data_IF_791333484149
#
_entry.id   IF_791333484149
#
_cell.length_a   1.000
_cell.length_b   1.000
_cell.length_c   1.000
_cell.angle_alpha   90.00
_cell.angle_beta   90.00
_cell.angle_gamma   90.00
#
_symmetry.space_group_name_H-M   'P 1'
#
loop_
_entity.id
_entity.type
_entity.pdbx_description
1 polymer ?
#
# COMPACT_ATOMS: atom_id res chain seq x y z
N UNK A 1 34.35 29.08 32.13
CA UNK A 1 33.72 27.55 32.57
C UNK A 1 33.04 26.94 31.68
N UNK A 2 33.53 25.81 31.18
CA UNK A 2 32.39 25.20 30.29
C UNK A 2 31.91 24.14 30.83
N UNK A 3 30.72 23.42 31.19
CA UNK A 3 30.09 22.11 31.15
C UNK A 3 30.48 20.90 30.09
N UNK A 4 30.91 19.69 30.77
CA UNK A 4 31.28 18.67 30.09
C UNK A 4 30.24 18.17 29.09
N UNK A 5 31.33 17.43 27.79
CA UNK A 5 30.42 16.64 27.35
C UNK A 5 30.23 15.33 27.87
N UNK A 6 28.67 14.61 27.55
CA UNK A 6 28.84 13.83 28.18
C UNK A 6 28.69 12.30 26.83
N UNK A 7 29.34 11.61 26.75
CA UNK A 7 29.50 10.27 25.97
C UNK A 7 28.42 9.47 25.57
N UNK A 8 28.39 9.59 24.22
CA UNK A 8 27.29 8.68 23.11
C UNK A 8 27.20 6.89 23.91
N UNK A 9 28.01 6.69 24.94
CA UNK A 9 28.28 5.38 25.29
C UNK A 9 27.09 4.65 26.17
N UNK A 10 26.34 5.37 27.00
CA UNK A 10 25.47 5.08 28.64
C UNK A 10 24.14 4.74 27.96
N UNK A 11 23.97 5.22 26.77
CA UNK A 11 22.13 4.43 26.16
C UNK A 11 22.04 3.12 25.87
N UNK A 12 22.49 2.43 26.12
CA UNK A 12 22.47 0.66 25.37
C UNK A 12 22.52 0.02 26.79
N UNK A 13 22.10 -0.23 27.44
CA UNK A 13 21.89 -0.97 29.13
C UNK A 13 20.58 -0.53 29.46
N UNK A 14 19.68 -1.12 29.25
CA UNK A 14 18.13 -1.28 29.70
C UNK A 14 17.14 -1.79 28.91
N UNK A 15 17.54 -3.11 28.40
CA UNK A 15 16.22 -3.94 28.33
C UNK A 15 16.77 -5.23 27.76
N UNK A 16 16.77 -6.47 28.91
CA UNK A 16 17.32 -7.87 28.56
C UNK A 16 17.14 -8.20 30.11
N UNK A 17 16.21 -8.67 30.66
CA UNK A 17 15.79 -9.66 31.78
C UNK A 17 14.19 -10.27 31.74
N UNK A 18 14.01 -10.94 31.18
CA UNK A 18 13.12 -12.33 32.00
C UNK A 18 12.92 -13.52 31.32
N UNK A 19 13.71 -14.25 31.14
CA UNK A 19 13.26 -15.78 31.00
C UNK A 19 14.20 -17.21 31.77
N UNK A 20 13.64 -17.12 32.53
CA UNK A 20 14.76 -18.49 33.58
C UNK A 20 14.22 -19.90 33.10
N UNK A 21 14.53 -20.90 32.81
CA UNK A 21 14.70 -21.88 33.35
C UNK A 21 13.13 -23.06 33.34
N UNK A 22 13.52 -23.71 32.65
CA UNK A 22 13.26 -25.29 33.80
C UNK A 22 13.99 -26.32 32.05
N UNK A 23 14.68 -26.65 32.30
CA UNK A 23 15.97 -27.94 31.58
C UNK A 23 15.33 -29.13 33.00
N UNK A 24 15.01 -30.34 32.22
CA UNK A 24 15.44 -31.76 32.68
C UNK A 24 15.80 -32.85 31.41
N UNK A 25 16.63 -33.31 32.15
CA UNK A 25 17.61 -34.18 30.98
C UNK A 25 16.74 -35.75 31.78
N UNK A 26 16.58 -36.56 30.74
CA UNK A 26 16.71 -38.15 31.49
C UNK A 26 17.22 -39.20 30.05
N UNK A 27 17.97 -39.34 30.48
CA UNK A 27 18.97 -40.63 29.43
C UNK A 27 18.21 -42.05 29.85
N UNK A 28 17.86 -42.44 29.11
CA UNK A 28 17.63 -43.96 29.45
C UNK A 28 16.95 -45.09 28.15
N UNK A 29 18.35 -45.61 27.65
CA UNK A 29 17.81 -47.54 26.84
C UNK A 29 17.70 -47.73 26.37
N UNK A 30 17.80 -48.57 25.24
CA UNK A 30 17.76 -49.35 24.18
C UNK A 30 16.94 -50.56 24.98
N UNK A 31 16.21 -51.44 24.65
CA UNK A 31 15.71 -52.59 24.36
C UNK A 31 14.66 -53.13 23.22
N UNK A 32 15.69 -54.06 22.52
CA UNK A 32 14.72 -54.82 21.06
C UNK A 32 14.01 -56.21 21.43
N UNK A 33 12.46 -56.16 21.51
CA UNK A 33 11.42 -57.19 20.97
C UNK A 33 10.73 -57.01 20.17
N UNK A 34 10.95 -58.45 19.34
CA UNK A 34 9.91 -58.71 18.07
C UNK A 34 8.99 -59.14 18.17
N UNK A 35 8.68 -59.28 16.93
CA UNK A 35 7.52 -59.17 16.45
C UNK A 35 6.39 -60.21 16.49
N UNK A 36 4.94 -60.76 16.20
CA UNK A 36 4.74 -61.79 15.76
C UNK A 36 3.52 -61.10 14.74
N UNK A 37 3.46 -61.55 13.38
CA UNK A 37 2.62 -61.89 12.54
C UNK A 37 1.46 -62.59 12.57
N UNK A 38 0.13 -62.25 12.30
CA UNK A 38 -1.07 -63.34 11.43
C UNK A 38 -2.08 -62.31 11.54
N UNK A 39 -3.33 -62.71 10.82
CA UNK A 39 -3.80 -63.22 9.41
C UNK A 39 -4.25 -61.67 8.65
N UNK A 40 -4.07 -61.94 7.45
CA UNK A 40 -5.70 -61.67 6.58
C UNK A 40 -6.72 -62.10 6.42
N UNK A 41 -7.83 -61.05 6.96
CA UNK A 41 -9.12 -61.07 6.43
C UNK A 41 -9.73 -60.66 5.49
N UNK A 42 -10.18 -60.51 4.19
CA UNK A 42 -10.62 -59.82 3.20
C UNK A 42 -12.12 -59.75 3.63
N UNK A 43 -12.59 -58.91 3.72
CA UNK A 43 -14.15 -58.66 3.39
C UNK A 43 -14.55 -57.50 3.06
N UNK A 44 -14.80 -56.73 1.60
CA UNK A 44 -15.31 -55.23 1.01
C UNK A 44 -17.00 -55.50 1.61
N UNK A 45 -17.00 -54.50 2.25
CA UNK A 45 -18.52 -53.97 1.07
C UNK A 45 -18.36 -52.37 1.13
N UNK A 46 -19.22 -52.07 -0.14
CA UNK A 46 -19.83 -50.88 0.07
C UNK A 46 -19.23 -49.27 0.36
N UNK A 47 -19.19 -48.88 -1.07
CA UNK A 47 -18.85 -47.47 -1.33
C UNK A 47 -20.38 -46.61 -1.02
N UNK A 48 -20.33 -45.96 0.18
CA UNK A 48 -20.97 -44.28 -0.06
C UNK A 48 -20.21 -43.55 -0.16
N UNK A 49 -20.31 -42.75 -1.00
CA UNK A 49 -19.52 -41.31 -1.58
C UNK A 49 -20.58 -40.04 -0.50
N UNK A 50 -19.77 -39.90 0.04
CA UNK A 50 -20.51 -38.50 0.71
C UNK A 50 -20.05 -37.42 0.25
N UNK A 51 -20.35 -36.55 -0.05
CA UNK A 51 -20.39 -35.31 -0.76
C UNK A 51 -18.73 -34.70 -0.38
N UNK A 52 -18.24 -34.88 -1.01
CA UNK A 52 -16.49 -34.22 -1.15
C UNK A 52 -16.94 -32.41 -0.70
N UNK A 53 -16.53 -32.30 0.19
CA UNK A 53 -16.13 -31.21 0.38
C UNK A 53 -15.52 -30.26 -0.19
N UNK A 54 -15.17 -29.71 -1.04
CA UNK A 54 -14.20 -28.89 -2.03
C UNK A 54 -13.80 -27.85 -0.62
N UNK A 55 -12.52 -28.41 -0.43
CA UNK A 55 -11.46 -27.01 0.57
C UNK A 55 -11.55 -26.22 -0.59
N UNK A 56 -12.41 -24.71 -0.98
CA UNK A 56 -11.79 -23.93 -1.43
C UNK A 56 -10.47 -23.36 -1.67
N UNK A 57 -9.64 -23.82 -2.33
CA UNK A 57 -8.35 -22.70 -1.96
C UNK A 57 -8.62 -21.93 -2.39
N UNK A 58 -8.28 -20.80 -0.95
CA UNK A 58 -8.50 -19.13 -1.35
C UNK A 58 -7.06 -18.91 -1.50
N UNK A 59 -6.44 -19.22 -2.95
CA UNK A 59 -4.89 -18.61 -3.01
C UNK A 59 -5.96 -17.69 -4.22
N UNK A 60 -4.71 -16.56 -4.26
CA UNK A 60 -4.33 -16.12 -5.33
C UNK A 60 -4.61 -16.18 -7.13
N UNK A 61 -4.64 -17.23 -7.00
CA UNK A 61 -5.05 -18.54 -8.66
C UNK A 61 -5.98 -17.76 -9.33
N UNK A 62 -5.34 -16.79 -10.37
CA UNK A 62 -6.08 -16.34 -11.62
C UNK A 62 -6.46 -14.90 -11.10
N UNK A 63 -6.13 -14.07 -10.59
CA UNK A 63 -6.09 -12.87 -10.26
C UNK A 63 -5.26 -12.09 -11.27
N UNK A 64 -5.25 -10.97 -12.02
CA UNK A 64 -4.90 -10.51 -13.14
C UNK A 64 -4.23 -9.35 -12.55
N UNK A 65 -2.67 -9.07 -13.23
CA UNK A 65 -1.65 -7.78 -12.69
C UNK A 65 -2.53 -6.71 -12.69
N UNK A 66 -3.92 -6.10 -12.34
CA UNK A 66 -4.38 -4.84 -12.52
C UNK A 66 -5.24 -4.46 -11.51
N UNK A 67 -5.58 -3.20 -11.38
CA UNK A 67 -6.69 -2.63 -10.73
C UNK A 67 -7.55 -1.67 -11.34
N UNK A 68 -8.55 -2.25 -10.93
CA UNK A 68 -10.04 -1.50 -11.94
C UNK A 68 -10.54 -0.54 -11.14
N UNK A 69 -11.13 0.47 -11.93
CA UNK A 69 -12.16 1.53 -11.12
C UNK A 69 -13.53 1.44 -11.65
N UNK A 70 -14.43 1.44 -11.20
CA UNK A 70 -15.63 1.80 -11.83
C UNK A 70 -16.37 2.79 -12.04
N UNK A 71 -17.48 2.79 -13.64
CA UNK A 71 -17.34 4.13 -13.90
C UNK A 71 -18.42 5.08 -12.75
N UNK A 72 -19.11 4.67 -12.01
CA UNK A 72 -20.57 4.93 -11.34
C UNK A 72 -20.50 4.27 -10.22
N UNK A 73 -22.00 5.04 -9.23
CA UNK A 73 -22.46 4.72 -8.01
C UNK A 73 -22.31 3.39 -8.31
N UNK A 74 -23.07 2.37 -9.12
CA UNK A 74 -23.22 1.21 -9.27
C UNK A 74 -22.58 0.50 -10.32
N UNK A 75 -22.61 -0.84 -10.15
CA UNK A 75 -21.77 -1.99 -11.72
C UNK A 75 -23.18 -1.69 -12.29
N UNK A 76 -22.56 -1.94 -13.66
CA UNK A 76 -23.88 -2.10 -14.70
C UNK A 76 -23.89 -3.26 -14.62
N UNK A 77 -24.78 -4.17 -16.03
CA UNK A 77 -24.45 -5.61 -16.00
C UNK A 77 -23.25 -5.68 -16.44
N UNK A 78 -22.79 -4.91 -17.60
CA UNK A 78 -21.49 -5.43 -18.23
C UNK A 78 -20.36 -5.06 -17.28
N UNK A 79 -20.10 -3.89 -16.74
CA UNK A 79 -18.96 -3.74 -15.51
C UNK A 79 -19.30 -5.60 -14.86
N UNK A 80 -20.35 -5.58 -14.03
CA UNK A 80 -19.83 -6.83 -13.77
C UNK A 80 -19.57 -8.27 -14.28
N UNK A 81 -20.23 -8.50 -15.25
CA UNK A 81 -19.39 -9.88 -16.21
C UNK A 81 -18.22 -9.73 -16.79
N UNK A 82 -17.55 -8.50 -17.26
CA UNK A 82 -16.19 -7.96 -17.57
C UNK A 82 -15.32 -8.16 -15.99
N UNK A 83 -15.61 -7.60 -15.06
CA UNK A 83 -14.74 -7.49 -13.82
C UNK A 83 -14.56 -9.43 -13.58
N UNK A 84 -15.56 -10.05 -12.89
CA UNK A 84 -15.87 -11.09 -12.61
C UNK A 84 -15.21 -12.18 -14.06
N UNK A 85 -15.36 -11.72 -15.24
CA UNK A 85 -14.25 -12.55 -16.11
C UNK A 85 -12.94 -12.30 -15.93
N UNK A 86 -12.15 -10.94 -15.94
CA UNK A 86 -11.06 -10.31 -16.18
C UNK A 86 -10.13 -10.42 -14.82
N UNK A 87 -11.10 -10.37 -13.58
CA UNK A 87 -10.50 -10.84 -12.73
C UNK A 87 -9.41 -9.65 -12.00
N UNK A 88 -9.67 -8.79 -11.74
CA UNK A 88 -8.76 -7.49 -11.85
C UNK A 88 -8.13 -8.21 -10.13
N UNK A 89 -6.75 -7.59 -9.43
CA UNK A 89 -6.21 -8.11 -8.47
C UNK A 89 -7.01 -7.06 -7.25
N UNK A 90 -7.10 -5.80 -8.11
CA UNK A 90 -8.17 -5.58 -6.82
C UNK A 90 -9.02 -4.11 -7.38
N UNK A 91 -9.45 -2.89 -6.72
CA UNK A 91 -10.41 -2.06 -7.22
C UNK A 91 -10.17 -0.80 -6.69
N UNK A 92 -10.70 0.54 -7.00
CA UNK A 92 -10.30 2.08 -6.76
C UNK A 92 -11.44 2.50 -6.70
N UNK A 93 -11.50 3.23 -6.06
CA UNK A 93 -12.79 4.27 -5.40
C UNK A 93 -12.25 5.64 -5.69
N UNK A 94 -13.55 6.78 -6.44
CA UNK A 94 -13.39 7.75 -6.35
C UNK A 94 -14.53 9.09 -6.03
N UNK A 95 -15.13 10.00 -6.27
CA UNK A 95 -16.09 10.63 -5.29
C UNK A 95 -16.89 10.50 -6.49
N UNK A 96 -16.63 10.06 -7.91
CA UNK A 96 -18.19 9.97 -8.55
C UNK A 96 -18.76 8.54 -8.34
N UNK A 97 -17.90 7.56 -7.19
CA UNK A 97 -18.19 6.39 -6.94
C UNK A 97 -19.32 6.46 -5.48
N UNK A 98 -19.48 7.97 -5.19
CA UNK A 98 -19.80 7.78 -4.01
C UNK A 98 -20.46 8.83 -3.82
N UNK A 99 -22.02 8.25 -3.23
CA UNK A 99 -22.78 9.46 -2.67
C UNK A 99 -23.80 9.24 -1.63
N UNK A 100 -23.50 8.31 -0.95
CA UNK A 100 -23.68 7.98 0.72
C UNK A 100 -23.38 6.81 1.17
N UNK A 101 -23.21 6.55 2.74
CA UNK A 101 -22.65 5.32 3.24
C UNK A 101 -23.47 3.90 2.62
N UNK A 102 -24.58 4.11 2.57
CA UNK A 102 -24.99 2.69 2.02
C UNK A 102 -25.10 2.29 0.95
N UNK A 103 -25.14 3.46 0.07
CA UNK A 103 -24.71 3.06 -1.49
C UNK A 103 -23.17 2.35 -1.89
N UNK A 104 -21.90 3.10 -1.16
CA UNK A 104 -21.30 2.88 -0.74
C UNK A 104 -20.52 1.74 -0.28
N UNK A 105 -21.33 0.89 0.76
CA UNK A 105 -21.03 -0.43 0.84
C UNK A 105 -21.73 -1.36 0.23
N UNK A 106 -22.63 -0.84 -0.43
CA UNK A 106 -23.25 -1.69 -1.19
C UNK A 106 -22.06 -2.33 -2.37
N UNK A 107 -21.82 -0.97 -3.12
CA UNK A 107 -20.46 -1.42 -4.13
C UNK A 107 -19.54 -1.76 -3.85
N UNK A 108 -18.75 -1.71 -2.68
CA UNK A 108 -17.70 -2.19 -1.85
C UNK A 108 -17.59 -3.75 -1.67
N UNK A 109 -19.34 -4.11 -0.99
CA UNK A 109 -19.50 -5.69 -1.20
C UNK A 109 -19.64 -6.24 -2.60
N UNK A 110 -20.02 -5.69 -3.56
CA UNK A 110 -20.14 -6.21 -4.63
C UNK A 110 -19.10 -6.18 -5.12
N UNK A 111 -18.06 -5.66 -5.76
CA UNK A 111 -16.69 -5.81 -5.50
C UNK A 111 -15.99 -6.66 -5.16
N UNK A 112 -16.00 -7.14 -3.47
CA UNK A 112 -15.12 -7.62 -2.95
C UNK A 112 -15.77 -9.29 -3.52
N UNK A 113 -17.24 -9.30 -4.06
CA UNK A 113 -18.00 -10.36 -4.03
C UNK A 113 -17.11 -11.37 -5.45
N UNK A 114 -17.28 -9.89 -6.54
CA UNK A 114 -16.27 -10.25 -7.80
C UNK A 114 -14.88 -10.55 -7.57
N UNK A 115 -14.18 -9.93 -7.06
CA UNK A 115 -12.78 -9.98 -6.02
C UNK A 115 -12.22 -11.87 -6.14
N UNK A 116 -13.65 -12.32 -5.26
CA UNK A 116 -13.49 -13.51 -4.84
C UNK A 116 -12.71 -13.97 -3.39
N UNK A 117 -12.02 -12.55 -3.37
CA UNK A 117 -11.41 -12.93 -1.54
C UNK A 117 -11.54 -12.15 -1.05
N UNK A 118 -11.72 -12.74 0.61
CA UNK A 118 -12.14 -11.46 1.68
C UNK A 118 -11.44 -10.58 1.83
N UNK A 119 -10.36 -10.43 1.32
CA UNK A 119 -9.52 -9.53 1.72
C UNK A 119 -8.78 -8.98 0.27
N UNK A 120 -9.75 -8.82 -1.00
CA UNK A 120 -9.94 -8.07 -1.93
C UNK A 120 -9.32 -7.03 -1.59
N UNK A 121 -8.31 -5.79 -2.37
CA UNK A 121 -8.20 -4.54 -2.16
C UNK A 121 -8.87 -3.79 -2.32
N UNK A 122 -9.96 -3.02 -1.97
CA UNK A 122 -10.12 -2.08 -2.73
C UNK A 122 -9.82 -0.22 -2.34
N UNK A 123 -9.22 0.25 -2.53
CA UNK A 123 -8.11 1.52 -2.64
C UNK A 123 -9.32 2.99 -3.25
N UNK A 124 -8.75 3.86 -2.62
CA UNK A 124 -8.75 5.13 -2.41
C UNK A 124 -8.08 5.99 -1.95
N UNK A 125 -8.30 7.40 -2.84
CA UNK A 125 -7.06 8.62 -1.99
C UNK A 125 -8.06 9.23 -1.03
N UNK A 126 -7.55 9.08 0.28
CA UNK A 126 -7.92 9.49 1.51
C UNK A 126 -6.84 10.14 2.57
N UNK A 127 -5.97 10.98 1.88
CA UNK A 127 -4.97 11.91 2.21
C UNK A 127 -4.91 12.58 3.60
N UNK A 128 -6.22 13.27 3.40
CA UNK A 128 -6.19 14.82 4.85
C UNK A 128 -5.87 15.71 3.60
N UNK A 129 -6.91 17.23 4.17
CA UNK A 129 -6.20 18.58 3.13
C UNK A 129 -7.38 18.26 2.30
N UNK A 130 -6.84 18.40 1.26
CA UNK A 130 -7.23 19.06 -0.12
C UNK A 130 -7.71 17.06 -0.90
N UNK A 131 -7.25 15.85 -0.76
CA UNK A 131 -7.01 14.78 -1.23
C UNK A 131 -7.72 13.94 -0.25
N UNK A 132 -9.38 14.15 -0.50
CA UNK A 132 -10.64 13.70 -0.05
C UNK A 132 -12.04 13.21 -0.24
N UNK A 133 -11.79 11.85 -0.89
CA UNK A 133 -13.02 11.24 -1.42
C UNK A 133 -14.37 11.10 -0.81
N UNK A 134 -13.63 10.86 0.49
CA UNK A 134 -15.02 10.84 1.45
C UNK A 134 -15.20 12.34 2.10
N UNK A 135 -15.96 12.68 2.06
CA UNK A 135 -16.24 14.67 3.28
C UNK A 135 -17.42 13.96 4.07
N UNK A 136 -17.05 15.13 5.04
CA UNK A 136 -18.46 15.12 5.90
C UNK A 136 -19.80 14.60 5.35
N UNK A 137 -20.70 14.49 6.31
CA UNK A 137 -20.65 13.42 6.97
C UNK A 137 -20.11 12.25 7.21
N UNK A 138 -19.75 11.21 5.91
CA UNK A 138 -18.95 10.03 5.73
C UNK A 138 -17.91 9.99 6.78
N UNK A 139 -16.87 11.10 6.54
CA UNK A 139 -15.68 11.05 7.19
C UNK A 139 -15.35 12.47 7.62
N UNK A 140 -14.81 12.47 8.41
CA UNK A 140 -14.10 14.02 9.37
C UNK A 140 -12.93 14.60 8.21
N UNK A 141 -12.94 15.92 8.33
CA UNK A 141 -11.73 16.62 7.36
C UNK A 141 -10.94 16.72 8.44
N UNK A 142 -9.47 16.34 7.45
CA UNK A 142 -8.23 15.65 7.87
C UNK A 142 -7.66 16.81 7.89
N UNK A 143 -6.44 17.63 8.50
CA UNK A 143 -5.50 18.41 8.07
C UNK A 143 -4.86 18.04 6.96
N UNK A 144 -4.25 18.51 6.62
CA UNK A 144 -2.88 18.22 5.38
C UNK A 144 -1.69 17.87 5.86
N UNK A 145 -0.80 16.88 5.39
CA UNK A 145 0.38 16.76 5.74
C UNK A 145 1.17 17.57 6.37
N UNK A 146 1.46 18.16 5.74
CA UNK A 146 1.49 19.99 5.95
C UNK A 146 1.63 20.41 6.95
N UNK A 147 0.34 20.25 7.97
CA UNK A 147 -0.33 20.61 9.02
C UNK A 147 0.57 19.55 10.10
N UNK A 148 1.00 18.52 9.85
CA UNK A 148 1.36 17.29 10.99
C UNK A 148 3.02 18.37 10.73
N UNK A 149 3.54 18.10 9.37
CA UNK A 149 4.94 18.53 9.71
C UNK A 149 5.26 20.17 10.28
N UNK A 150 4.19 21.24 10.36
CA UNK A 150 3.97 21.98 11.22
C UNK A 150 4.15 21.81 12.90
N UNK A 151 3.29 20.92 12.97
CA UNK A 151 3.37 20.35 14.28
C UNK A 151 4.37 19.62 14.94
N UNK A 152 5.14 18.96 13.98
CA UNK A 152 6.45 18.14 14.17
C UNK A 152 7.83 19.03 14.02
N UNK A 153 7.78 20.17 13.85
CA UNK A 153 8.80 21.10 13.89
C UNK A 153 8.44 22.09 14.53
N UNK A 154 6.73 22.34 15.28
CA UNK A 154 6.95 22.65 16.70
C UNK A 154 6.93 21.67 17.90
N UNK A 155 7.29 20.31 18.02
CA UNK A 155 6.87 19.15 18.73
C UNK A 155 6.80 17.90 18.28
N UNK A 156 8.35 17.36 18.12
CA UNK A 156 8.56 16.36 17.44
C UNK A 156 7.80 15.12 17.61
N UNK A 157 7.41 14.93 18.96
CA UNK A 157 6.94 13.86 19.62
C UNK A 157 5.16 13.89 19.09
N UNK A 158 4.56 15.26 19.36
CA UNK A 158 3.71 15.45 19.02
C UNK A 158 3.26 15.51 17.85
N UNK A 159 4.14 15.30 16.95
CA UNK A 159 4.22 15.37 15.67
C UNK A 159 3.88 14.17 15.07
N UNK A 160 4.42 13.40 15.33
CA UNK A 160 4.71 11.56 15.23
C UNK A 160 3.46 11.16 15.62
N UNK A 161 2.86 11.40 17.42
CA UNK A 161 2.12 10.60 17.51
C UNK A 161 0.41 10.88 16.38
N UNK A 162 0.52 12.50 16.61
CA UNK A 162 -0.52 12.88 15.36
C UNK A 162 -0.48 12.18 13.64
N UNK A 163 0.47 12.05 13.36
CA UNK A 163 0.92 11.29 12.52
C UNK A 163 -0.10 9.84 12.20
N UNK A 164 0.50 9.38 13.19
CA UNK A 164 0.07 7.89 13.35
C UNK A 164 -1.13 7.72 13.97
N UNK A 165 -1.79 8.77 14.92
CA UNK A 165 -3.65 8.62 15.06
C UNK A 165 -4.36 8.66 13.84
N UNK A 166 -3.91 9.77 12.76
CA UNK A 166 -4.45 10.05 11.48
C UNK A 166 -4.37 9.28 10.67
N UNK A 167 -3.21 8.02 11.19
CA UNK A 167 -3.60 7.02 9.88
C UNK A 167 -4.33 5.90 10.05
N UNK A 168 -4.24 5.73 11.72
CA UNK A 168 -5.36 4.83 11.99
C UNK A 168 -6.59 5.02 12.06
N UNK A 169 -7.04 6.38 12.06
CA UNK A 169 -8.50 6.65 12.12
C UNK A 169 -8.81 7.25 11.09
N UNK A 170 -7.96 7.14 9.42
CA UNK A 170 -8.51 7.09 8.29
C UNK A 170 -8.69 5.66 7.84
N UNK A 171 -8.14 4.70 8.11
CA UNK A 171 -8.20 3.17 8.15
C UNK A 171 -9.85 2.84 8.96
N UNK A 172 -9.68 3.18 10.18
CA UNK A 172 -11.45 3.15 10.50
C UNK A 172 -12.50 3.91 9.83
N UNK A 173 -12.15 5.23 9.22
CA UNK A 173 -13.18 5.74 8.83
C UNK A 173 -13.64 5.14 7.09
N UNK A 174 -12.16 4.38 6.65
CA UNK A 174 -12.69 3.87 5.42
C UNK A 174 -13.22 2.02 5.27
N UNK A 175 -13.16 1.60 6.55
CA UNK A 175 -12.97 0.55 6.55
C UNK A 175 -14.69 0.52 6.90
N UNK A 176 -15.41 1.02 7.31
CA UNK A 176 -16.61 1.15 7.50
C UNK A 176 -17.14 0.67 6.41
N UNK A 177 -17.18 1.33 5.30
CA UNK A 177 -17.31 1.34 4.09
C UNK A 177 -17.11 0.09 3.31
N UNK A 178 -16.21 -0.41 3.79
CA UNK A 178 -15.56 -2.06 3.24
C UNK A 178 -14.40 -1.16 2.09
N UNK A 179 -13.93 -0.07 1.85
CA UNK A 179 -12.34 0.09 1.95
C UNK A 179 -11.51 -0.29 2.84
N UNK A 180 -10.60 -1.16 2.22
CA UNK A 180 -9.22 -1.46 3.09
C UNK A 180 -8.24 -1.30 2.79
N UNK A 181 -7.74 -0.32 1.40
CA UNK A 181 -6.16 -0.11 1.44
C UNK A 181 -6.23 1.49 0.92
N UNK A 182 -5.80 2.59 1.21
CA UNK A 182 -4.94 3.70 1.09
C UNK A 182 -3.70 3.89 0.43
N UNK A 183 -4.55 4.90 -0.59
CA UNK A 183 -3.02 5.78 -1.15
C UNK A 183 -1.97 6.60 -0.35
N UNK A 184 -1.52 6.10 1.03
CA UNK A 184 -1.09 7.16 1.87
C UNK A 184 0.26 5.92 2.42
N UNK A 185 1.30 6.24 3.17
CA UNK A 185 1.36 8.15 2.80
C UNK A 185 2.50 8.65 1.37
N UNK A 186 1.80 10.05 1.24
CA UNK A 186 3.00 10.93 0.38
C UNK A 186 4.24 10.71 1.14
N UNK A 187 5.41 10.24 0.53
CA UNK A 187 6.82 10.49 0.77
C UNK A 187 7.55 11.50 0.19
N UNK A 188 6.91 12.14 -0.94
CA UNK A 188 7.56 13.22 -2.03
C UNK A 188 8.07 14.40 -1.04
N UNK A 189 8.69 14.93 -1.63
CA UNK A 189 10.18 15.82 -0.62
C UNK A 189 9.70 16.69 -1.87
N UNK A 190 9.36 17.93 -1.80
CA UNK A 190 9.13 19.40 -2.75
C UNK A 190 10.39 19.90 -2.09
N UNK A 191 10.81 20.53 -3.39
CA UNK A 191 11.58 21.58 -3.71
C UNK A 191 11.25 23.21 -4.24
N UNK A 192 11.91 24.16 -3.98
CA UNK A 192 11.58 25.55 -4.67
C UNK A 192 11.60 25.78 -5.42
N UNK A 193 10.30 26.07 -6.79
CA UNK A 193 10.32 26.13 -8.10
C UNK A 193 9.35 24.63 -8.36
N UNK A 194 9.63 23.81 -8.03
CA UNK A 194 8.69 22.28 -8.40
C UNK A 194 7.49 22.40 -8.18
N UNK A 195 6.36 21.73 -9.27
CA UNK A 195 5.20 21.96 -9.55
C UNK A 195 4.73 21.84 -7.90
N UNK A 196 2.88 22.78 -7.51
CA UNK A 196 2.49 22.57 -6.59
C UNK A 196 1.67 21.16 -6.16
N UNK A 197 1.61 20.26 -7.39
CA UNK A 197 0.80 19.29 -7.76
C UNK A 197 1.05 18.44 -5.98
N UNK A 198 2.38 18.42 -5.55
CA UNK A 198 2.54 17.79 -4.16
C UNK A 198 2.16 18.98 -2.99
N UNK A 199 3.06 19.48 -3.47
CA UNK A 199 2.39 21.25 -1.94
C UNK A 199 2.57 20.87 -0.56
N UNK A 200 1.04 20.73 -0.18
CA UNK A 200 0.93 20.52 1.20
C UNK A 200 0.68 19.17 1.42
N UNK A 201 0.54 18.49 0.78
CA UNK A 201 0.68 16.67 0.57
C UNK A 201 1.65 16.30 1.12
N UNK A 202 2.93 17.18 0.70
CA UNK A 202 4.00 16.60 1.69
C UNK A 202 3.89 17.07 3.33
N UNK A 203 4.47 16.19 3.65
CA UNK A 203 4.75 16.16 5.62
C UNK A 203 5.86 17.41 5.54
N UNK A 204 6.66 17.60 4.80
CA UNK A 204 8.23 18.39 5.13
C UNK A 204 8.89 18.92 3.78
N UNK A 205 9.94 19.32 3.75
CA UNK A 205 10.78 19.77 2.92
C UNK A 205 11.91 19.41 3.34
N UNK A 206 12.34 18.42 4.45
CA UNK A 206 13.40 17.95 5.42
C UNK A 206 12.46 16.05 4.88
N UNK A 207 14.01 15.24 4.12
CA UNK A 207 13.22 13.76 4.14
C UNK A 207 13.08 12.77 5.28
N UNK A 208 14.44 13.72 6.38
CA UNK A 208 14.00 12.94 7.42
C UNK A 208 12.38 13.21 8.65
N UNK A 209 12.17 13.80 8.03
CA UNK A 209 10.60 14.82 8.93
C UNK A 209 10.03 13.59 7.79
N UNK A 210 10.21 13.93 6.86
CA UNK A 210 8.95 13.26 5.73
C UNK A 210 8.80 11.53 5.76
N UNK A 211 10.16 10.81 6.00
CA UNK A 211 10.48 9.40 6.45
C UNK A 211 9.66 9.29 8.07
N UNK A 212 9.95 10.14 8.94
CA UNK A 212 9.58 10.19 10.17
C UNK A 212 7.96 9.91 10.65
N UNK A 213 7.29 10.99 9.74
CA UNK A 213 5.75 11.12 9.87
C UNK A 213 4.98 10.23 8.81
N UNK A 214 5.77 9.97 7.58
CA UNK A 214 5.18 8.48 6.76
C UNK A 214 5.06 7.12 7.35
N UNK A 215 6.27 7.12 7.61
CA UNK A 215 6.13 5.71 8.78
C UNK A 215 5.11 6.18 10.05
N UNK A 216 4.86 7.13 10.86
CA UNK A 216 3.80 6.86 11.30
C UNK A 216 2.53 6.86 11.23
N UNK A 217 2.48 7.71 10.29
CA UNK A 217 1.01 7.53 8.91
C UNK A 217 0.85 5.70 8.55
N UNK A 218 1.60 5.52 7.97
CA UNK A 218 2.17 3.69 7.46
C UNK A 218 1.69 3.02 8.83
N UNK A 219 2.32 3.09 9.87
CA UNK A 219 2.09 2.52 10.40
C UNK A 219 0.70 2.37 11.71
N UNK A 220 0.02 3.48 11.49
CA UNK A 220 -1.48 3.63 12.25
C UNK A 220 -2.28 2.97 11.22
N UNK A 221 -1.88 3.20 10.17
CA UNK A 221 -2.94 2.47 8.71
C UNK A 221 -3.28 1.16 8.96
N UNK A 222 -1.80 0.25 9.35
CA UNK A 222 -1.89 -1.48 9.86
C UNK A 222 -2.08 -1.38 10.98
N UNK A 223 -2.28 -0.82 11.98
CA UNK A 223 -2.65 -0.72 13.23
C UNK A 223 -4.29 -0.80 13.07
N UNK A 224 -4.58 0.01 12.06
CA UNK A 224 -6.16 0.23 11.79
C UNK A 224 -6.76 -1.04 11.00
N UNK A 225 -6.03 -1.92 10.43
CA UNK A 225 -6.45 -3.09 9.92
C UNK A 225 -6.25 -3.02 7.92
N UNK A 226 -5.67 -1.99 7.74
CA UNK A 226 -5.61 -1.58 5.99
C UNK A 226 -4.20 -2.05 5.40
N UNK A 227 -4.29 -1.51 4.66
CA UNK A 227 -3.12 -1.71 3.46
C UNK A 227 -3.09 -0.02 3.03
N UNK A 228 -1.79 0.15 3.70
CA UNK A 228 -0.77 1.31 3.19
C UNK A 228 -0.27 1.06 1.88
N UNK A 229 -0.31 2.57 0.79
CA UNK A 229 0.52 2.07 0.07
C UNK A 229 1.25 4.15 -0.36
N UNK A 230 2.54 3.83 0.09
CA UNK A 230 3.28 4.37 0.41
C UNK A 230 3.64 5.08 -1.33
N UNK A 231 3.37 6.36 -1.20
CA UNK A 231 3.70 7.23 -3.26
C UNK A 231 4.73 8.31 -3.08
N UNK A 232 5.26 9.05 -4.08
CA UNK A 232 5.13 8.13 -5.78
C UNK A 232 6.65 7.91 -5.86
N UNK A 233 7.13 6.59 -5.53
CA UNK A 233 7.96 5.86 -5.80
C UNK A 233 8.77 5.86 -7.07
N UNK A 234 9.96 6.78 -7.30
CA UNK A 234 10.95 6.88 -6.20
C UNK A 234 11.02 8.35 -5.82
N UNK A 235 10.21 9.49 -6.06
CA UNK A 235 9.84 10.07 -5.85
C UNK A 235 9.58 11.51 -6.32
N UNK A 236 8.49 12.38 -6.62
CA UNK A 236 7.57 13.18 -7.08
C UNK A 236 8.13 14.93 -6.77
N UNK A 237 8.57 15.07 -5.89
CA UNK A 237 8.82 16.22 -5.10
C UNK A 237 9.45 17.30 -6.08
N UNK A 238 10.27 17.05 -7.02
CA UNK A 238 11.13 17.88 -8.07
C UNK A 238 10.48 18.30 -9.32
N UNK A 239 9.01 17.16 -9.58
CA UNK A 239 8.71 17.54 -10.60
C UNK A 239 8.24 18.77 -10.86
N UNK A 240 8.43 18.90 -12.53
CA UNK A 240 8.18 20.56 -13.02
C UNK A 240 6.90 20.61 -13.25
N UNK A 241 5.87 19.68 -13.52
CA UNK A 241 5.25 19.81 -14.41
C UNK A 241 4.04 18.84 -13.31
N UNK A 242 3.06 19.18 -13.23
CA UNK A 242 1.51 18.04 -13.19
C UNK A 242 1.74 16.88 -14.05
N UNK A 243 1.81 15.65 -13.54
CA UNK A 243 1.94 14.35 -14.32
C UNK A 243 0.22 14.30 -14.99
N UNK A 244 -0.96 14.50 -14.14
CA UNK A 244 -1.97 14.47 -14.67
C UNK A 244 -2.30 15.22 -16.32
N UNK A 245 -1.44 16.33 -16.67
CA UNK A 245 -1.16 16.91 -17.85
C UNK A 245 -0.13 16.49 -18.97
N UNK A 246 1.08 16.33 -18.36
CA UNK A 246 2.22 16.36 -19.29
C UNK A 246 3.19 15.57 -17.87
N UNK A 247 4.21 14.75 -18.97
CA UNK A 247 5.43 14.22 -18.25
C UNK A 247 6.42 15.21 -17.68
N UNK A 248 6.31 15.53 -16.25
CA UNK A 248 7.63 15.78 -15.35
C UNK A 248 8.76 15.60 -15.46
N UNK A 249 9.73 16.77 -15.64
CA UNK A 249 11.02 15.97 -16.29
C UNK A 249 12.00 16.19 -14.60
N UNK A 250 12.98 15.86 -13.90
CA UNK A 250 13.74 15.81 -13.23
C UNK A 250 15.26 15.46 -13.80
N UNK A 251 16.27 16.82 -13.74
CA UNK A 251 17.30 16.58 -14.25
C UNK A 251 18.29 16.32 -13.18
N UNK A 252 17.80 16.65 -11.74
CA UNK A 252 19.12 16.37 -10.64
C UNK A 252 19.55 15.00 -10.71
N UNK A 253 21.21 14.66 -10.35
CA UNK A 253 21.96 14.06 -10.78
C UNK A 253 22.05 13.39 -9.38
N UNK A 254 21.44 11.97 -10.16
CA UNK A 254 21.28 10.17 -9.16
C UNK A 254 21.65 10.55 -7.80
N UNK A 255 23.39 10.81 -7.84
CA UNK A 255 23.89 10.95 -6.49
C UNK A 255 22.91 12.22 -5.35
N UNK A 256 22.54 13.15 -5.61
CA UNK A 256 21.77 13.83 -5.07
C UNK A 256 20.12 13.69 -4.54
N UNK A 257 19.30 12.82 -5.57
CA UNK A 257 18.49 12.03 -5.42
C UNK A 257 18.44 11.06 -4.32
N UNK A 258 19.20 10.56 -4.61
CA UNK A 258 19.82 9.33 -3.46
C UNK A 258 19.69 9.41 -2.16
N UNK A 259 20.25 10.76 -1.79
CA UNK A 259 20.32 11.67 -0.81
C UNK A 259 18.96 12.49 0.01
N UNK A 260 18.07 12.59 -1.10
CA UNK A 260 17.12 13.35 -1.10
C UNK A 260 15.91 12.58 -1.07
N UNK A 261 15.35 12.79 -2.39
CA UNK A 261 13.92 12.02 -3.06
C UNK A 261 14.02 10.69 -2.81
N UNK A 262 14.74 10.08 -2.65
CA UNK A 262 14.60 8.06 -2.95
C UNK A 262 14.91 8.03 -0.75
N UNK A 263 15.65 8.74 -0.34
CA UNK A 263 15.85 8.50 1.26
C UNK A 263 14.53 8.39 2.39
N UNK A 264 13.68 8.81 2.08
CA UNK A 264 11.78 8.62 2.65
C UNK A 264 11.60 7.28 2.19
N UNK A 265 11.84 6.77 0.55
CA UNK A 265 11.17 5.52 0.14
C UNK A 265 12.46 4.43 0.84
N UNK A 266 13.83 4.77 1.31
CA UNK A 266 14.89 3.94 1.47
C UNK A 266 14.19 3.46 3.35
N UNK A 267 14.20 4.46 4.05
CA UNK A 267 13.47 4.42 5.46
C UNK A 267 12.34 3.62 5.40
N UNK A 268 11.63 3.38 4.57
CA UNK A 268 10.14 3.13 4.49
C UNK A 268 10.24 1.78 3.76
N UNK A 269 10.92 1.20 2.74
CA UNK A 269 11.52 0.10 2.50
C UNK A 269 10.57 -1.11 2.42
N UNK A 270 10.22 -1.31 4.08
CA UNK A 270 9.30 -2.21 4.43
C UNK A 270 7.92 -2.26 4.37
N UNK A 271 7.23 -1.04 3.85
CA UNK A 271 6.23 -0.73 3.64
C UNK A 271 5.19 -2.22 2.29
N UNK A 272 4.44 -2.50 2.83
CA UNK A 272 3.42 -3.74 1.67
C UNK A 272 3.45 -3.03 0.28
N UNK A 273 3.26 -2.09 0.11
CA UNK A 273 2.84 -1.42 -1.23
C UNK A 273 3.58 -0.12 -1.49
N UNK A 274 3.65 0.16 -2.56
CA UNK A 274 4.12 1.68 -3.02
C UNK A 274 3.83 1.73 -4.73
N UNK A 275 3.31 2.95 -5.11
CA UNK A 275 2.82 3.30 -6.15
C UNK A 275 3.75 4.40 -7.16
N UNK A 276 4.43 4.01 -8.39
CA UNK A 276 5.32 4.78 -9.19
C UNK A 276 5.04 6.05 -9.26
N UNK A 277 5.83 6.76 -9.22
CA UNK A 277 5.76 8.01 -10.27
C UNK A 277 5.89 8.48 -11.38
N UNK A 278 5.00 8.90 -12.38
CA UNK A 278 5.20 9.22 -13.98
C UNK A 278 6.29 10.24 -13.96
N UNK A 279 7.47 10.17 -13.86
CA UNK A 279 8.61 10.93 -13.96
C UNK A 279 10.13 10.69 -14.72
N UNK A 280 10.26 11.48 -15.52
CA UNK A 280 11.24 10.72 -16.04
C UNK A 280 12.47 11.62 -15.65
N UNK A 281 13.58 10.97 -15.08
CA UNK A 281 14.47 11.12 -14.46
C UNK A 281 15.91 10.95 -15.02
N UNK A 282 16.35 12.36 -15.87
CA UNK A 282 16.89 12.13 -17.45
C UNK A 282 18.62 11.74 -17.07
N UNK A 283 19.09 12.01 -15.69
CA UNK A 283 20.49 11.20 -14.97
C UNK A 283 20.35 10.11 -14.83
N UNK A 284 19.20 8.69 -15.12
CA UNK A 284 19.08 7.59 -14.77
C UNK A 284 18.58 6.83 -16.17
N UNK A 285 17.42 7.31 -16.32
CA UNK A 285 17.08 6.71 -17.71
C UNK A 285 16.38 7.91 -18.55
N UNK A 286 16.70 8.84 -19.22
CA UNK A 286 16.66 9.61 -20.48
C UNK A 286 15.64 9.62 -20.96
N UNK A 287 15.05 8.24 -21.54
CA UNK A 287 14.15 8.04 -22.55
C UNK A 287 12.75 7.35 -21.69
N UNK A 288 12.84 6.79 -20.52
CA UNK A 288 11.55 6.41 -20.16
C UNK A 288 10.81 6.89 -18.70
N UNK A 289 9.97 7.42 -18.58
CA UNK A 289 9.77 7.82 -17.04
C UNK A 289 9.57 6.40 -16.17
N UNK A 290 9.88 6.85 -14.45
CA UNK A 290 10.13 5.83 -14.16
C UNK A 290 9.02 4.12 -13.89
N UNK A 291 7.78 4.51 -14.48
CA UNK A 291 6.76 3.49 -14.27
C UNK A 291 7.25 2.97 -15.77
N UNK A 292 7.70 3.03 -16.12
CA UNK A 292 7.92 2.38 -17.81
C UNK A 292 9.45 1.94 -17.83
N UNK A 293 10.58 2.01 -16.95
CA UNK A 293 11.93 2.21 -17.34
C UNK A 293 12.38 1.21 -16.29
N UNK A 294 12.71 -0.44 -16.68
CA UNK A 294 13.28 -0.93 -16.04
C UNK A 294 14.37 -1.10 -15.28
N UNK A 295 15.22 0.06 -15.43
CA UNK A 295 16.58 0.85 -15.31
C UNK A 295 16.48 1.64 -14.14
N UNK A 296 15.02 2.40 -14.06
CA UNK A 296 14.96 2.68 -12.74
C UNK A 296 14.10 1.83 -11.77
N UNK A 297 13.25 0.77 -12.04
CA UNK A 297 12.65 -0.08 -11.22
C UNK A 297 13.63 -1.32 -10.39
N UNK A 298 14.34 -1.41 -11.35
CA UNK A 298 15.73 -2.57 -11.10
C UNK A 298 16.90 -2.12 -9.82
N UNK A 299 17.14 -0.71 -10.69
CA UNK A 299 18.19 -0.57 -9.92
C UNK A 299 18.08 0.62 -9.25
N UNK A 300 17.23 1.59 -9.00
CA UNK A 300 16.57 2.49 -7.85
C UNK A 300 15.99 1.62 -7.03
N UNK A 301 14.53 1.19 -7.44
CA UNK A 301 13.37 0.90 -6.47
C UNK A 301 13.84 -0.51 -6.07
N UNK A 302 14.23 -1.31 -6.58
CA UNK A 302 14.71 -2.81 -6.10
C UNK A 302 15.95 -2.77 -5.94
N UNK A 303 16.73 -2.01 -6.22
CA UNK A 303 18.33 -2.30 -5.92
C UNK A 303 18.63 -1.16 -4.36
N UNK A 304 18.56 -0.01 -5.26
CA UNK A 304 18.98 1.43 -3.80
C UNK A 304 18.20 1.32 -2.98
N UNK A 305 16.76 1.24 -3.28
CA UNK A 305 15.72 1.85 -2.12
C UNK A 305 15.93 0.61 -1.43
N UNK A 306 16.01 -0.84 -2.18
CA UNK A 306 15.46 -2.10 -1.57
C UNK A 306 14.27 -2.39 -1.31
N UNK A 307 13.21 -1.93 -1.90
CA UNK A 307 11.72 -2.19 -1.89
C UNK A 307 11.53 -3.55 -2.50
N UNK A 308 11.21 -4.41 -1.71
CA UNK A 308 10.21 -5.84 -2.19
C UNK A 308 8.76 -6.08 -1.86
N UNK A 309 8.37 -4.62 -1.59
CA UNK A 309 6.94 -4.96 -1.15
C UNK A 309 6.10 -4.75 -2.47
N UNK A 310 4.80 -5.07 -2.68
CA UNK A 310 4.05 -4.63 -4.24
C UNK A 310 4.08 -3.27 -4.75
N UNK A 311 4.66 -3.45 -5.90
CA UNK A 311 4.77 -2.18 -6.75
C UNK A 311 3.47 -1.78 -7.68
N UNK A 312 2.43 -0.90 -7.42
CA UNK A 312 1.73 -0.48 -8.62
C UNK A 312 2.16 0.64 -9.20
N UNK A 313 1.63 0.92 -10.55
CA UNK A 313 1.65 1.95 -11.30
C UNK A 313 1.17 3.29 -10.58
N UNK A 314 1.32 4.42 -11.27
CA UNK A 314 0.38 5.38 -11.00
C UNK A 314 -0.63 5.22 -11.61
N UNK A 315 -1.74 5.95 -12.09
CA UNK A 315 -2.72 5.82 -12.98
C UNK A 315 -2.07 6.11 -14.10
N UNK A 316 -2.35 4.48 -15.30
CA UNK A 316 -1.59 4.12 -16.88
C UNK A 316 -2.31 5.36 -17.46
N UNK A 317 -3.28 5.99 -17.42
CA UNK A 317 -4.10 6.48 -17.77
C UNK A 317 -3.90 8.83 -18.23
N UNK A 318 -3.07 8.54 -17.26
CA UNK A 318 -2.52 10.05 -17.07
C UNK A 318 -1.91 10.26 -18.19
N UNK A 319 -1.85 11.84 -18.43
CA UNK A 319 -1.42 12.18 -20.10
C UNK A 319 0.24 12.73 -19.99
N UNK A 320 0.95 11.96 -18.50
CA UNK A 320 2.11 12.03 -18.65
C UNK A 320 2.45 11.01 -19.54
N UNK A 321 1.98 9.43 -19.42
CA UNK A 321 2.11 8.43 -20.34
C UNK A 321 1.33 9.20 -21.43
N UNK A 322 2.09 8.44 -22.85
CA UNK A 322 1.65 8.90 -24.45
C UNK A 322 1.88 7.72 -25.13
N UNK A 323 0.34 7.42 -25.47
CA UNK A 323 0.35 5.80 -26.06
C UNK A 323 -1.22 5.20 -26.16
N UNK A 324 -0.95 3.63 -26.39
CA UNK A 324 -1.78 3.51 -26.45
C UNK A 324 -1.71 2.93 -25.39
N UNK A 325 -3.17 2.50 -24.52
CA UNK A 325 -3.36 2.18 -22.91
C UNK A 325 -2.57 0.56 -23.10
N UNK A 326 -2.86 -0.03 -23.75
CA UNK A 326 -2.82 -1.75 -23.82
C UNK A 326 -0.80 -2.24 -24.08
N UNK A 327 -0.11 -1.23 -24.67
CA UNK A 327 0.80 -1.07 -24.95
C UNK A 327 1.94 -0.71 -23.93
N UNK A 328 1.56 0.63 -22.89
CA UNK A 328 1.51 1.25 -21.86
C UNK A 328 1.46 0.07 -20.94
N UNK A 329 0.37 -0.80 -20.26
CA UNK A 329 0.36 -1.26 -19.89
C UNK A 329 1.20 -2.69 -19.86
N UNK A 330 1.53 -3.40 -20.90
CA UNK A 330 2.47 -4.45 -21.04
C UNK A 330 3.97 -3.65 -20.82
N UNK A 331 4.37 -2.40 -21.11
CA UNK A 331 5.42 -1.70 -20.48
C UNK A 331 5.84 -1.58 -19.18
N UNK A 332 4.45 -1.08 -18.52
CA UNK A 332 4.61 -0.93 -17.01
C UNK A 332 5.15 -2.37 -16.32
N UNK A 333 4.67 -3.38 -17.05
CA UNK A 333 4.61 -4.78 -15.99
C UNK A 333 6.01 -5.27 -16.78
N UNK A 334 6.62 -5.40 -18.26
CA UNK A 334 7.56 -5.37 -18.41
C UNK A 334 8.93 -4.68 -17.42
N UNK A 335 8.62 -3.45 -17.23
CA UNK A 335 9.55 -3.05 -16.92
C UNK A 335 9.61 -3.33 -15.24
N UNK A 336 8.60 -4.18 -14.69
CA UNK A 336 8.67 -4.98 -13.02
C UNK A 336 7.80 -3.95 -11.99
N UNK A 337 6.73 -3.09 -12.67
CA UNK A 337 5.52 -3.31 -12.04
C UNK A 337 4.84 -4.37 -11.53
N UNK A 338 4.36 -4.69 -10.43
CA UNK A 338 3.81 -6.00 -10.15
C UNK A 338 2.34 -5.99 -10.63
N UNK A 339 1.69 -4.73 -10.57
CA UNK A 339 0.40 -4.37 -10.96
C UNK A 339 -0.05 -3.12 -11.84
N UNK A 340 -0.73 -3.12 -12.75
CA UNK A 340 -1.65 -1.76 -13.41
C UNK A 340 -2.43 -0.77 -12.68
N UNK A 341 -2.62 0.26 -12.43
CA UNK A 341 -3.32 0.96 -11.64
C UNK A 341 -3.84 1.37 -13.09
N UNK A 342 -5.68 1.57 -13.89
CA UNK A 342 -6.94 2.37 -14.13
C UNK A 342 -7.77 3.26 -13.56
N UNK A 343 -8.03 4.44 -13.51
CA UNK A 343 -8.68 5.30 -12.70
C UNK A 343 -10.22 5.68 -13.30
N UNK A 344 -10.00 6.02 -14.82
CA UNK A 344 -11.53 6.62 -15.20
C UNK A 344 -13.08 5.83 -15.57
N UNK A 345 -11.94 4.54 -15.00
CA UNK A 345 -13.81 3.61 -15.18
C UNK A 345 -14.36 3.43 -16.84
N UNK A 346 -13.56 4.07 -17.67
CA UNK A 346 -13.86 3.75 -19.36
C UNK A 346 -13.48 2.49 -19.53
N UNK A 347 -14.82 1.70 -20.09
CA UNK A 347 -14.68 0.17 -20.42
C UNK A 347 -13.79 0.16 -21.96
N UNK A 348 -13.74 0.81 -22.52
CA UNK A 348 -12.56 0.29 -23.60
C UNK A 348 -11.66 1.01 -23.42
N UNK A 349 -10.92 1.45 -22.01
CA UNK A 349 -9.98 1.22 -22.01
C UNK A 349 -9.70 0.72 -21.05
N UNK A 350 -10.67 0.25 -20.23
CA UNK A 350 -10.37 -1.32 -19.30
C UNK A 350 -10.10 -2.36 -19.65
N UNK A 351 -10.52 -2.53 -20.59
CA UNK A 351 -10.34 -3.37 -22.04
C UNK A 351 -8.97 -3.78 -22.31
N UNK A 352 -8.85 -2.93 -22.95
CA UNK A 352 -7.02 -2.51 -23.32
C UNK A 352 -5.93 -2.83 -22.26
N UNK A 353 -6.29 -2.51 -21.15
CA UNK A 353 -5.56 -2.67 -19.45
C UNK A 353 -5.62 -4.41 -19.22
N UNK A 354 -6.67 -4.50 -19.17
CA UNK A 354 -7.11 -6.67 -18.84
C UNK A 354 -6.58 -6.86 -20.02
N UNK A 355 -6.67 -6.75 -20.88
CA UNK A 355 -5.98 -7.50 -22.33
C UNK A 355 -4.63 -7.95 -22.44
N UNK A 356 -3.80 -6.37 -21.63
CA UNK A 356 -2.14 -6.75 -21.61
C UNK A 356 -1.75 -7.44 -19.71
N UNK A 357 -2.64 -7.25 -18.99
CA UNK A 357 -2.59 -8.21 -17.64
C UNK A 357 -2.58 -9.50 -17.68
N UNK A 358 -1.38 -9.99 -17.13
CA UNK A 358 -1.12 -11.69 -17.68
C UNK A 358 -1.55 -11.89 -15.79
N UNK A 359 -2.16 -13.05 -15.66
CA UNK A 359 -2.65 -13.77 -13.67
C UNK A 359 -1.10 -13.50 -13.47
N UNK A 360 -1.62 -13.09 -12.32
CA UNK A 360 -0.37 -12.78 -10.99
C UNK A 360 0.49 -13.60 -10.88
N UNK A 361 1.95 -14.03 -11.04
CA UNK A 361 2.74 -15.27 -10.86
C UNK A 361 3.85 -14.83 -10.54
N UNK A 362 5.03 -15.73 -9.95
CA UNK A 362 6.73 -15.47 -9.01
C UNK A 362 6.34 -14.20 -8.05
N UNK A 363 7.33 -13.81 -8.22
CA UNK A 363 7.70 -12.92 -7.27
C UNK A 363 5.73 -11.87 -7.05
N UNK A 364 5.37 -11.57 -8.10
CA UNK A 364 4.51 -10.08 -8.36
C UNK A 364 3.18 -10.91 -7.41
N UNK A 365 2.62 -12.38 -7.77
CA UNK A 365 1.67 -13.03 -6.69
C UNK A 365 2.18 -12.95 -5.44
N UNK A 366 3.36 -13.32 -4.73
CA UNK A 366 4.25 -13.54 -3.80
C UNK A 366 4.14 -12.03 -3.25
N UNK A 367 4.31 -10.92 -3.63
CA UNK A 367 4.13 -9.41 -3.28
C UNK A 367 2.67 -8.93 -2.91
N UNK A 368 1.79 -9.59 -4.46
CA UNK A 368 0.77 -9.04 -3.86
C UNK A 368 -0.17 -9.76 -2.70
N UNK A 369 0.28 -11.19 -2.47
CA UNK A 369 -0.56 -12.25 -1.35
C UNK A 369 -0.09 -11.73 -0.19
N UNK A 370 1.31 -11.17 -0.42
CA UNK A 370 1.76 -10.59 1.28
C UNK A 370 1.09 -9.26 1.44
N UNK A 371 1.15 -8.32 0.47
CA UNK A 371 0.39 -7.02 0.33
C UNK A 371 -1.47 -7.64 1.00
N UNK A 372 -2.32 -7.98 0.47
CA UNK A 372 -3.12 -8.88 0.77
C UNK A 372 -3.19 -9.31 2.35
N UNK A 373 -2.23 -10.15 3.03
CA UNK A 373 -2.10 -10.73 4.24
C UNK A 373 -1.75 -9.31 5.27
N UNK A 374 -1.65 -8.04 4.94
CA UNK A 374 -1.92 -6.39 5.65
C UNK A 374 -3.13 -6.41 5.88
N UNK A 375 -4.09 -6.48 5.14
CA UNK A 375 -5.55 -6.15 5.79
C UNK A 375 -5.90 -6.91 6.61
N UNK A 376 -6.50 -7.02 7.69
CA UNK A 376 -6.13 -7.82 9.10
C UNK A 376 -7.26 -7.58 10.25
N UNK A 377 -7.35 -8.07 11.32
CA UNK A 377 -8.53 -8.04 12.01
C UNK A 377 -7.86 -6.18 12.71
N UNK A 378 -8.87 -5.21 13.16
CA UNK A 378 -8.31 -4.02 13.75
C UNK A 378 -7.76 -4.60 15.02
N UNK A 379 -6.55 -3.75 15.02
CA UNK A 379 -6.30 -3.96 16.85
C UNK A 379 -6.91 -2.90 17.20
N UNK A 380 -7.48 -3.84 18.35
CA UNK A 380 -8.73 -3.20 19.30
C UNK A 380 -8.39 -2.04 20.15
N UNK A 381 -8.63 -1.05 20.28
CA UNK A 381 -8.38 0.48 20.78
C UNK A 381 -9.60 1.05 20.81
N UNK A 382 -9.54 2.05 22.04
CA UNK A 382 -10.73 2.97 22.62
C UNK A 382 -10.47 4.35 21.21
N UNK A 383 -11.71 3.88 19.98
CA UNK A 383 -11.74 5.07 19.13
C UNK A 383 -11.99 6.19 19.54
N UNK A 384 -13.08 6.57 20.26
CA UNK A 384 -13.46 7.79 20.72
C UNK A 384 -12.35 8.28 21.71
N UNK A 385 -11.28 7.46 22.29
CA UNK A 385 -10.42 8.37 23.43
C UNK A 385 -9.02 8.75 22.00
N UNK A 386 -8.76 7.57 21.13
CA UNK A 386 -8.06 8.09 19.99
C UNK A 386 -8.43 9.30 19.38
N UNK A 387 -9.95 9.63 18.53
CA UNK A 387 -10.10 10.87 18.42
C UNK A 387 -10.35 12.56 18.98
N UNK A 388 -10.18 11.75 20.16
CA UNK A 388 -9.86 13.09 21.38
C UNK A 388 -9.12 13.45 21.41
N UNK A 389 -7.97 12.57 21.86
CA UNK A 389 -6.44 12.98 21.13
C UNK A 389 -5.82 13.73 20.12
N UNK A 390 -6.45 12.78 19.21
CA UNK A 390 -6.08 13.45 17.56
C UNK A 390 -6.24 14.66 17.58
N UNK A 391 -7.91 14.95 17.97
CA UNK A 391 -8.00 16.56 17.75
C UNK A 391 -7.03 17.27 18.53
N UNK A 392 -6.96 17.24 20.31
CA UNK A 392 -6.18 18.17 20.70
C UNK A 392 -4.90 18.20 20.14
N UNK A 393 -3.81 17.39 19.69
CA UNK A 393 -2.84 17.30 18.94
C UNK A 393 -3.15 18.79 17.90
N UNK A 394 -3.77 18.16 17.15
CA UNK A 394 -3.70 19.04 15.61
C UNK A 394 -4.21 20.67 15.90
N UNK A 395 -5.19 20.81 17.19
CA UNK A 395 -5.75 22.18 17.20
C UNK A 395 -4.54 22.77 17.78
N UNK A 396 -3.03 22.71 17.97
CA UNK A 396 -2.21 23.03 18.02
C UNK A 396 -1.30 23.81 16.98
N UNK A 397 -1.93 23.91 16.01
CA UNK A 397 -1.42 24.00 14.57
C UNK A 397 -2.38 24.52 13.06
N UNK A 398 -4.07 24.26 13.93
CA UNK A 398 -4.81 24.73 13.16
C UNK A 398 -5.09 25.93 12.72
#
# INVERSE_FOLDING_TARGET
>A
MLPAQISRRQLLRGALSVAGLAGVALTGRSSRGTAPSIPHTDTRPGADAGPSVHAQETGMSGSKAWIAAPAGLRLTADERAFFADERPWGFIVFGRNISDASQLSDLTAELREIGGRAATPIFIDQEGGRINRLKPPMAPAYPTPADLGRLHAADAEAGVRAAWLQGRLLAADIMVYGINADCVPCLDVPVQGADSVIGDRAYGLDPDTVAALGQAVADGFVAGGGLPVMKHIPGHGRGNADSHYRLPVVATPRAELSGTDFAPFKALNTVPAAMTAHILYTDIDDRRPATLSPLVIEEIIRGEIGFDGLLMSDDISMKALQGDLGDLSRECLDAGCDVVLHCNGDMAEMRKVADAAQPLSGEGERRAAAAEACIAPVVPADEAALRAEYRELVARVA
#
